data_IF_941864068576
#
_entry.id   IF_941864068576
#
_cell.length_a   1.000
_cell.length_b   1.000
_cell.length_c   1.000
_cell.angle_alpha   90.00
_cell.angle_beta   90.00
_cell.angle_gamma   90.00
#
_symmetry.space_group_name_H-M   'P 1'
#
loop_
_entity.id
_entity.type
_entity.pdbx_description
1 polymer ?
#
# COMPACT_ATOMS: atom_id res chain seq x y z
N UNK A 1 27.88 -22.01 -5.70
CA UNK A 1 26.99 -21.78 -7.27
C UNK A 1 25.54 -21.11 -6.97
N UNK A 2 25.71 -19.87 -6.81
CA UNK A 2 24.54 -18.94 -6.61
C UNK A 2 23.67 -18.73 -8.20
N UNK A 3 22.87 -19.64 -8.37
CA UNK A 3 22.08 -19.69 -9.24
C UNK A 3 21.38 -18.29 -9.62
N UNK A 4 21.69 -17.41 -10.55
CA UNK A 4 20.82 -15.79 -11.15
C UNK A 4 19.58 -16.78 -11.46
N UNK A 5 19.09 -16.56 -9.72
CA UNK A 5 17.09 -16.94 -9.43
C UNK A 5 17.33 -14.67 -10.40
N UNK A 6 16.35 -15.92 -11.55
CA UNK A 6 16.29 -14.06 -12.89
C UNK A 6 14.96 -13.13 -12.09
N UNK A 7 15.75 -12.68 -11.17
CA UNK A 7 15.87 -11.29 -10.17
C UNK A 7 14.86 -10.25 -11.27
N UNK A 8 14.12 -10.37 -12.42
CA UNK A 8 13.93 -9.49 -13.65
C UNK A 8 12.02 -9.15 -12.99
N UNK A 9 11.83 -10.38 -12.36
CA UNK A 9 10.27 -10.43 -11.71
C UNK A 9 9.79 -9.65 -10.41
N UNK A 10 11.20 -10.13 -9.79
CA UNK A 10 10.63 -9.33 -8.77
C UNK A 10 11.56 -7.67 -8.37
N UNK A 11 11.98 -7.17 -9.56
CA UNK A 11 12.82 -6.00 -9.92
C UNK A 11 11.30 -5.31 -10.65
N UNK A 12 10.75 -6.14 -11.38
CA UNK A 12 9.60 -5.52 -12.56
C UNK A 12 8.38 -4.66 -10.86
N UNK A 13 8.17 -5.69 -9.96
CA UNK A 13 7.10 -6.25 -8.85
C UNK A 13 7.52 -4.77 -8.14
N UNK A 14 9.32 -4.63 -7.67
CA UNK A 14 9.30 -3.74 -7.14
C UNK A 14 9.33 -2.21 -7.55
N UNK A 15 9.61 -2.36 -9.03
CA UNK A 15 9.54 -0.83 -10.17
C UNK A 15 7.71 -0.34 -9.90
N UNK A 16 7.01 -1.73 -10.16
CA UNK A 16 5.60 -1.73 -10.11
C UNK A 16 4.90 -0.69 -8.93
N UNK A 17 5.08 -1.60 -7.61
CA UNK A 17 4.58 -1.00 -6.61
C UNK A 17 5.19 0.50 -6.15
N UNK A 18 5.93 0.96 -6.53
CA UNK A 18 6.95 2.33 -6.77
C UNK A 18 6.47 3.03 -7.19
N UNK A 19 5.89 3.15 -8.22
CA UNK A 19 4.96 3.93 -9.36
C UNK A 19 3.83 3.91 -8.30
N UNK A 20 3.11 2.75 -8.20
CA UNK A 20 1.90 2.96 -7.61
C UNK A 20 1.89 3.62 -6.30
N UNK A 21 2.81 3.54 -5.64
CA UNK A 21 2.90 4.38 -4.40
C UNK A 21 3.68 5.81 -4.16
N UNK A 22 4.31 6.53 -5.27
CA UNK A 22 4.31 7.56 -6.26
C UNK A 22 2.78 8.27 -6.06
N UNK A 23 1.82 7.30 -7.07
CA UNK A 23 0.36 8.08 -7.56
C UNK A 23 -0.73 8.20 -6.01
N UNK A 24 -0.19 6.97 -5.47
CA UNK A 24 -0.71 6.94 -3.85
C UNK A 24 -0.68 8.16 -2.99
N UNK A 25 0.76 8.50 -3.07
CA UNK A 25 1.05 9.68 -2.00
C UNK A 25 0.58 10.54 -2.42
N UNK A 26 0.15 11.05 -4.31
CA UNK A 26 0.29 12.18 -4.44
C UNK A 26 -1.44 12.48 -4.48
N UNK A 27 -2.37 11.58 -4.49
CA UNK A 27 -3.27 11.37 -4.06
C UNK A 27 -3.93 11.46 -2.97
N UNK A 28 -2.81 11.21 -2.12
CA UNK A 28 -3.23 11.26 -0.48
C UNK A 28 -2.91 12.55 0.23
N UNK A 29 -2.11 13.07 -0.53
CA UNK A 29 -1.95 14.73 -0.13
C UNK A 29 -2.72 15.42 -0.64
N UNK A 30 -3.27 15.18 -1.84
CA UNK A 30 -4.39 16.20 -2.48
C UNK A 30 -6.43 15.73 -2.19
N UNK A 31 -6.24 14.53 -1.15
CA UNK A 31 -7.69 14.19 -0.69
C UNK A 31 -7.76 14.38 0.54
N UNK A 32 -6.84 14.70 1.67
CA UNK A 32 -6.45 14.96 2.98
C UNK A 32 -5.91 16.24 2.88
N UNK A 33 -6.10 17.35 2.02
CA UNK A 33 -5.53 18.56 2.20
C UNK A 33 -6.43 19.25 2.94
N UNK A 34 -7.41 18.78 3.19
CA UNK A 34 -8.90 19.49 4.10
C UNK A 34 -9.41 18.42 5.16
N UNK A 35 -10.37 18.86 5.89
CA UNK A 35 -10.96 17.81 6.59
C UNK A 35 -12.16 17.02 6.52
N UNK A 36 -11.83 15.77 6.48
CA UNK A 36 -12.68 14.91 6.00
C UNK A 36 -13.87 14.40 7.61
N UNK A 37 -14.91 14.95 7.39
CA UNK A 37 -15.93 14.71 8.32
C UNK A 37 -17.03 14.62 7.42
N UNK A 38 -18.38 14.61 8.14
CA UNK A 38 -19.76 14.13 7.67
C UNK A 38 -20.30 15.24 6.51
N UNK A 39 -20.18 16.25 6.50
CA UNK A 39 -20.39 17.88 5.62
C UNK A 39 -19.56 17.07 4.98
N UNK A 40 -18.36 16.90 4.19
CA UNK A 40 -17.79 16.44 3.47
C UNK A 40 -18.07 15.69 2.39
N UNK A 41 -18.50 14.36 3.12
CA UNK A 41 -19.20 13.33 2.94
C UNK A 41 -20.24 13.02 1.69
N UNK A 42 -21.05 13.99 2.68
CA UNK A 42 -22.42 15.24 1.82
C UNK A 42 -22.10 15.73 0.59
N UNK A 43 -21.33 16.41 0.47
CA UNK A 43 -20.61 17.10 -0.56
C UNK A 43 -20.06 16.55 -1.61
N UNK A 44 -20.18 15.00 -1.64
CA UNK A 44 -19.00 14.36 -2.89
C UNK A 44 -20.48 13.91 -3.91
N UNK A 45 -21.99 14.38 -3.33
CA UNK A 45 -22.57 14.41 -4.71
C UNK A 45 -23.20 15.25 -5.56
N UNK A 46 -22.41 16.30 -4.91
CA UNK A 46 -22.80 17.76 -5.61
C UNK A 46 -21.31 18.22 -6.55
N UNK A 47 -20.02 17.41 -6.07
CA UNK A 47 -18.97 17.68 -6.16
C UNK A 47 -18.28 15.93 -7.20
N UNK A 48 -18.52 16.29 -8.53
CA UNK A 48 -17.99 14.52 -9.12
C UNK A 48 -16.45 14.98 -8.60
N UNK A 49 -15.83 16.24 -9.43
CA UNK A 49 -13.93 16.04 -9.12
C UNK A 49 -13.78 15.60 -7.99
N UNK A 50 -14.47 15.72 -6.34
CA UNK A 50 -13.98 15.41 -5.37
C UNK A 50 -14.49 13.74 -5.22
N UNK A 51 -15.91 13.13 -5.39
CA UNK A 51 -15.71 11.71 -5.48
C UNK A 51 -14.57 11.06 -6.73
N UNK A 52 -14.17 11.48 -7.75
CA UNK A 52 -13.32 11.52 -8.50
C UNK A 52 -11.84 10.96 -8.04
N UNK A 53 -11.68 12.02 -6.92
CA UNK A 53 -10.71 12.55 -6.20
C UNK A 53 -10.46 10.89 -5.40
N UNK A 54 -11.86 10.73 -4.66
CA UNK A 54 -12.09 9.75 -3.23
C UNK A 54 -11.69 7.97 -4.20
N UNK A 55 -12.39 7.86 -5.07
CA UNK A 55 -12.24 6.72 -6.21
C UNK A 55 -11.20 6.70 -6.44
N UNK A 56 -10.53 7.49 -7.00
CA UNK A 56 -8.67 7.35 -7.48
C UNK A 56 -8.36 6.94 -6.15
N UNK A 57 -8.17 7.80 -4.78
CA UNK A 57 -7.29 7.39 -4.13
C UNK A 57 -7.63 6.07 -3.35
N UNK A 58 -9.25 5.66 -3.48
CA UNK A 58 -9.59 4.06 -2.64
C UNK A 58 -8.89 2.90 -3.66
N UNK A 59 -8.65 2.93 -5.02
CA UNK A 59 -8.42 2.08 -6.17
C UNK A 59 -7.10 2.55 -6.12
N UNK A 60 -5.87 3.69 -5.91
CA UNK A 60 -4.42 3.15 -5.90
C UNK A 60 -4.35 2.52 -4.11
N UNK A 61 -4.73 2.99 -3.58
CA UNK A 61 -4.53 2.07 -1.93
C UNK A 61 -4.63 0.64 -2.00
N UNK A 62 -5.80 0.69 -2.84
CA UNK A 62 -6.26 -1.01 -3.03
C UNK A 62 -4.90 -1.78 -4.02
N UNK A 63 -4.86 -0.93 -4.78
CA UNK A 63 -3.74 -1.68 -6.14
C UNK A 63 -2.54 -1.95 -5.41
N UNK A 64 -1.98 -0.79 -4.44
CA UNK A 64 -0.61 -1.18 -3.65
C UNK A 64 -0.50 -2.63 -2.73
N UNK A 65 -1.58 -2.41 -2.15
CA UNK A 65 -2.08 -3.07 -1.24
C UNK A 65 -1.80 -4.14 -1.77
N UNK A 66 -2.62 -4.86 -2.77
CA UNK A 66 -2.94 -6.03 -3.11
C UNK A 66 -1.39 -6.25 -3.99
N UNK A 67 -0.69 -5.50 -4.64
CA UNK A 67 0.49 -5.87 -5.47
C UNK A 67 1.60 -6.39 -4.29
N UNK A 68 1.49 -5.59 -3.18
CA UNK A 68 2.52 -5.93 -2.00
C UNK A 68 2.13 -7.39 -1.53
N UNK A 69 0.64 -7.61 -1.17
CA UNK A 69 0.57 -8.85 -0.22
C UNK A 69 0.78 -10.20 -1.21
N UNK A 70 -0.04 -9.93 -2.44
CA UNK A 70 -0.73 -10.98 -2.99
C UNK A 70 0.59 -11.33 -4.27
N UNK A 71 1.44 -10.35 -4.65
CA UNK A 71 2.52 -10.60 -5.56
C UNK A 71 4.17 -10.56 -4.96
N UNK A 72 4.40 -9.51 -4.70
CA UNK A 72 6.07 -9.28 -4.09
C UNK A 72 6.14 -10.10 -2.97
N UNK A 73 5.22 -9.89 -1.84
CA UNK A 73 5.68 -11.06 -0.90
C UNK A 73 6.25 -12.06 -1.05
N UNK A 74 5.13 -12.63 -2.13
CA UNK A 74 5.24 -14.09 -2.54
C UNK A 74 6.31 -14.62 -3.39
N UNK A 75 6.48 -13.49 -4.18
CA UNK A 75 7.93 -13.24 -5.13
C UNK A 75 9.18 -13.11 -4.33
N UNK A 76 9.26 -12.42 -3.02
CA UNK A 76 10.74 -12.28 -2.20
C UNK A 76 10.64 -13.49 -1.56
N UNK A 77 9.79 -14.26 -1.08
CA UNK A 77 9.96 -15.34 -0.86
C UNK A 77 10.22 -16.50 -1.88
N UNK A 78 9.95 -16.83 -2.52
CA UNK A 78 10.34 -17.66 -3.54
C UNK A 78 12.04 -17.03 -3.73
N UNK A 79 12.36 -15.98 -4.13
CA UNK A 79 14.10 -15.45 -4.08
C UNK A 79 14.72 -16.33 -3.15
N UNK A 80 14.06 -15.70 -1.75
CA UNK A 80 14.85 -16.46 -0.87
C UNK A 80 14.72 -18.07 -0.61
N UNK A 81 14.08 -19.00 -1.91
CA UNK A 81 13.91 -20.36 -1.82
C UNK A 81 12.80 -20.94 -0.88
N UNK A 82 12.04 -19.79 -0.07
CA UNK A 82 11.12 -20.25 0.77
C UNK A 82 9.47 -20.43 -0.22
N UNK A 83 8.93 -21.43 0.37
CA UNK A 83 7.42 -21.74 -0.20
C UNK A 83 6.53 -21.00 0.24
N UNK A 84 6.12 -19.79 -0.93
CA UNK A 84 5.08 -19.26 -0.23
C UNK A 84 4.15 -19.86 -0.07
N UNK A 85 3.14 -19.14 1.70
CA UNK A 85 1.77 -19.84 1.83
C UNK A 85 0.77 -19.47 1.67
N UNK A 86 -0.28 -19.10 2.60
CA UNK A 86 -1.63 -18.39 2.66
C UNK A 86 -0.89 -16.80 2.48
N UNK A 87 -1.86 -16.16 2.18
CA UNK A 87 -1.77 -14.49 2.38
C UNK A 87 -1.38 -14.40 4.01
N UNK A 88 -1.99 -14.59 4.51
CA UNK A 88 -1.75 -14.43 6.39
C UNK A 88 -0.61 -15.29 6.65
N UNK A 89 -0.31 -15.81 6.71
CA UNK A 89 1.31 -17.04 6.34
C UNK A 89 2.36 -15.78 5.87
N UNK A 90 2.29 -15.20 4.99
CA UNK A 90 3.27 -14.23 3.97
C UNK A 90 3.18 -13.14 5.44
N UNK A 91 2.15 -12.44 5.31
CA UNK A 91 1.98 -11.25 6.34
C UNK A 91 2.82 -11.76 7.63
N UNK A 92 2.74 -12.65 8.01
CA UNK A 92 2.91 -12.82 9.58
C UNK A 92 4.95 -13.25 9.51
N UNK A 93 5.27 -14.23 8.21
CA UNK A 93 6.46 -14.15 8.12
C UNK A 93 6.96 -12.71 8.19
N UNK A 94 6.23 -11.70 6.60
CA UNK A 94 6.95 -10.37 6.69
C UNK A 94 7.33 -9.34 8.45
N UNK A 95 6.42 -9.95 9.23
CA UNK A 95 6.45 -9.45 10.18
C UNK A 95 7.43 -9.75 11.21
N UNK A 96 7.58 -11.60 11.28
CA UNK A 96 8.77 -11.97 11.92
C UNK A 96 10.24 -11.50 11.64
N UNK A 97 9.68 -10.40 10.42
CA UNK A 97 11.70 -10.15 9.68
C UNK A 97 11.59 -8.87 9.92
N UNK A 98 10.75 -8.02 10.98
CA UNK A 98 10.60 -6.89 10.73
C UNK A 98 10.08 -6.28 9.39
N UNK A 99 9.85 -6.96 8.35
CA UNK A 99 9.27 -5.80 7.45
C UNK A 99 8.07 -5.36 7.12
N UNK A 100 7.35 -5.95 7.85
CA UNK A 100 5.72 -5.53 8.12
C UNK A 100 5.85 -5.52 9.52
N UNK A 101 4.95 -3.86 9.83
CA UNK A 101 4.89 -3.90 11.28
C UNK A 101 3.55 -4.26 12.00
N UNK A 102 3.32 -4.37 11.49
CA UNK A 102 1.65 -5.11 11.80
C UNK A 102 0.81 -5.40 10.84
N UNK A 103 0.59 -6.70 11.06
CA UNK A 103 -0.42 -7.94 10.24
C UNK A 103 -1.71 -7.53 10.71
N UNK A 104 -2.39 -7.04 11.87
CA UNK A 104 -3.54 -6.34 12.51
C UNK A 104 -3.83 -5.41 11.01
N UNK A 105 -2.86 -4.55 11.13
CA UNK A 105 -3.58 -3.03 10.22
C UNK A 105 -3.38 -3.35 9.47
N UNK A 106 -2.32 -4.55 8.37
CA UNK A 106 -2.94 -4.82 7.08
C UNK A 106 -4.05 -5.67 6.72
N UNK A 107 -4.50 -6.31 7.42
CA UNK A 107 -6.01 -6.87 7.64
C UNK A 107 -6.99 -5.88 7.56
N UNK A 108 -6.83 -4.86 8.57
CA UNK A 108 -7.69 -3.68 8.50
C UNK A 108 -8.06 -3.51 7.28
N UNK A 109 -6.71 -2.91 6.97
CA UNK A 109 -6.86 -1.94 5.47
C UNK A 109 -7.16 -2.48 4.67
N UNK A 110 -7.28 -3.61 4.30
CA UNK A 110 -7.86 -4.64 3.40
C UNK A 110 -9.87 -4.47 3.31
N UNK A 111 -9.88 -4.80 4.87
CA UNK A 111 -11.21 -4.42 4.78
C UNK A 111 -11.75 -2.93 4.72
N UNK A 112 -10.93 -1.83 5.04
CA UNK A 112 -11.70 -0.71 4.87
C UNK A 112 -12.06 -0.96 3.82
N UNK A 113 -10.99 -1.15 2.39
CA UNK A 113 -11.21 -1.10 1.16
C UNK A 113 -12.69 -1.48 0.87
N UNK A 114 -13.51 -2.30 1.34
CA UNK A 114 -14.67 -2.51 0.82
C UNK A 114 -15.30 -2.07 1.63
N UNK A 115 -15.68 -1.05 2.82
CA UNK A 115 -16.41 -0.13 2.90
C UNK A 115 -16.20 0.97 2.22
N UNK A 116 -14.83 1.53 2.03
CA UNK A 116 -15.20 2.63 1.18
C UNK A 116 -15.54 2.76 0.09
N UNK A 117 -15.84 1.57 -0.74
CA UNK A 117 -16.32 1.37 -2.16
C UNK A 117 -18.19 1.08 -1.63
N UNK A 118 -18.39 0.68 -1.16
CA UNK A 118 -19.83 0.38 -0.96
C UNK A 118 -20.54 1.11 0.28
N UNK A 119 -20.27 2.16 0.97
CA UNK A 119 -20.96 2.83 2.15
C UNK A 119 -21.24 4.14 1.80
N UNK A 120 -20.47 4.49 1.22
CA UNK A 120 -20.62 6.28 0.71
C UNK A 120 -21.63 6.95 0.82
N UNK A 121 -23.18 6.05 1.19
CA UNK A 121 -24.35 6.60 0.57
C UNK A 121 -25.34 6.14 1.95
N UNK A 122 -24.96 5.39 3.20
CA UNK A 122 -25.40 5.81 4.33
C UNK A 122 -25.37 5.72 5.55
N UNK A 123 -24.08 6.35 5.90
CA UNK A 123 -23.82 6.96 6.86
C UNK A 123 -22.56 7.87 7.18
N UNK A 124 -22.66 8.95 6.65
CA UNK A 124 -21.87 9.64 6.18
C UNK A 124 -20.35 10.28 7.63
N UNK A 125 -21.17 10.29 8.55
CA UNK A 125 -20.07 9.88 9.85
C UNK A 125 -19.04 8.91 9.93
N UNK A 126 -19.46 7.46 9.79
CA UNK A 126 -19.24 6.16 9.25
C UNK A 126 -17.47 5.84 8.69
N UNK A 127 -18.49 6.68 7.30
CA UNK A 127 -17.66 6.77 6.00
C UNK A 127 -16.70 7.57 5.91
N UNK A 128 -16.77 8.83 6.70
CA UNK A 128 -15.82 10.01 6.83
C UNK A 128 -14.26 9.45 7.88
N UNK A 129 -15.42 8.65 9.01
CA UNK A 129 -13.94 7.83 9.96
C UNK A 129 -13.65 6.55 9.11
N UNK A 130 -14.34 5.88 8.49
CA UNK A 130 -13.35 4.67 7.66
C UNK A 130 -12.46 5.47 7.06
N UNK A 131 -12.38 6.24 6.38
CA UNK A 131 -11.28 7.07 4.91
C UNK A 131 -10.62 7.60 5.83
N UNK A 132 -10.66 8.43 7.30
CA UNK A 132 -9.35 8.44 7.83
C UNK A 132 -8.65 7.33 8.42
N UNK A 133 -9.20 6.48 8.89
CA UNK A 133 -8.80 5.37 9.05
C UNK A 133 -7.45 4.85 8.09
N UNK A 134 -8.51 4.97 6.64
CA UNK A 134 -7.27 4.41 5.65
C UNK A 134 -5.91 5.38 5.38
N UNK A 135 -6.36 6.70 5.63
CA UNK A 135 -5.64 7.59 5.31
C UNK A 135 -4.44 7.43 6.06
N UNK A 136 -4.87 7.14 7.68
CA UNK A 136 -3.36 6.59 8.92
C UNK A 136 -2.94 5.45 8.33
N UNK A 137 -3.32 4.72 7.86
CA UNK A 137 -2.76 3.61 7.08
C UNK A 137 -1.81 3.66 5.96
N UNK A 138 -2.18 4.48 4.97
CA UNK A 138 -0.94 4.72 4.24
C UNK A 138 0.51 4.74 4.56
N UNK A 139 0.75 5.20 5.56
CA UNK A 139 2.37 4.86 5.93
C UNK A 139 2.62 3.48 6.12
N UNK A 140 1.88 2.44 6.58
CA UNK A 140 2.08 1.39 6.44
C UNK A 140 2.36 0.57 5.60
N UNK A 141 1.41 0.71 4.07
CA UNK A 141 1.89 0.74 2.54
C UNK A 141 3.66 0.76 2.37
N UNK A 142 3.37 2.15 2.69
CA UNK A 142 4.56 2.82 2.23
C UNK A 142 5.83 1.91 2.63
N UNK A 143 5.76 1.99 4.06
CA UNK A 143 6.84 1.58 5.23
C UNK A 143 7.15 -0.01 4.58
N UNK A 144 6.33 -0.74 4.73
CA UNK A 144 6.32 -2.15 4.15
C UNK A 144 6.98 -2.25 2.79
N UNK A 145 6.75 -1.20 1.58
CA UNK A 145 7.29 -1.43 0.39
C UNK A 145 8.77 -1.08 0.82
N UNK A 146 9.17 0.25 1.75
CA UNK A 146 10.73 0.13 1.78
C UNK A 146 11.41 -0.74 2.51
N UNK A 147 10.59 -1.49 3.48
CA UNK A 147 11.34 -2.08 3.94
C UNK A 147 11.80 -3.29 3.52
N UNK A 148 10.77 -3.93 2.64
CA UNK A 148 10.81 -5.23 1.34
C UNK A 148 12.20 -4.67 0.86
N UNK A 149 11.91 -3.22 -0.05
CA UNK A 149 12.83 -2.95 -1.19
C UNK A 149 14.61 -3.01 -0.65
N UNK A 150 14.47 -2.49 0.79
CA UNK A 150 15.65 -2.31 1.65
C UNK A 150 16.74 -3.67 1.51
N UNK A 151 15.95 -4.73 2.12
CA UNK A 151 16.07 -5.94 2.32
C UNK A 151 16.58 -6.57 1.16
N UNK A 152 15.77 -6.47 0.29
CA UNK A 152 16.32 -7.15 -1.30
C UNK A 152 16.91 -6.90 -1.83
N UNK A 153 17.35 -5.20 -2.03
CA UNK A 153 18.55 -4.43 -2.27
C UNK A 153 19.65 -5.15 -1.81
N UNK A 154 19.75 -5.48 -0.45
CA UNK A 154 20.92 -5.88 0.51
C UNK A 154 21.50 -7.07 0.02
N UNK A 155 20.15 -8.26 -0.28
CA UNK A 155 20.45 -9.33 -0.88
C UNK A 155 20.74 -9.51 -1.96
N UNK A 156 20.05 -8.97 -3.03
CA UNK A 156 19.91 -9.13 -4.38
C UNK A 156 20.64 -8.06 -5.17
N UNK A 157 20.86 -7.21 -4.78
CA UNK A 157 21.48 -6.10 -5.57
C UNK A 157 22.81 -6.01 -6.10
N UNK A 158 22.55 -6.02 -7.30
CA UNK A 158 23.84 -6.14 -8.29
C UNK A 158 24.21 -4.88 -8.55
N UNK A 159 25.54 -4.48 -8.64
CA UNK A 159 25.76 -3.03 -9.19
C UNK A 159 25.60 -2.88 -10.61
N UNK A 160 25.25 -3.60 -11.85
CA UNK A 160 24.75 -3.58 -12.67
C UNK A 160 22.85 -3.29 -12.96
N UNK A 161 22.45 -3.30 -12.48
CA UNK A 161 20.60 -3.05 -11.84
C UNK A 161 20.09 -2.15 -11.81
N UNK A 162 19.77 -1.29 -12.43
CA UNK A 162 18.88 0.03 -11.65
C UNK A 162 17.57 -0.56 -11.09
N UNK A 163 17.86 -0.33 -9.18
CA UNK A 163 17.22 -0.90 -8.73
C UNK A 163 16.21 0.72 -7.89
N UNK A 164 14.95 -0.07 -7.79
CA UNK A 164 13.70 1.26 -7.84
C UNK A 164 13.90 1.76 -6.05
N UNK A 165 14.24 3.39 -6.38
CA UNK A 165 13.85 4.07 -5.16
C UNK A 165 13.16 3.55 -3.93
N UNK A 166 13.39 3.91 -2.40
CA UNK A 166 12.22 4.29 -1.56
C UNK A 166 11.60 5.22 -1.41
N UNK A 167 10.31 5.13 -1.01
CA UNK A 167 9.21 6.72 -1.26
C UNK A 167 9.53 6.93 0.18
N UNK A 168 8.82 8.47 0.36
CA UNK A 168 9.18 9.15 0.96
C UNK A 168 7.50 9.55 1.69
N UNK A 169 7.26 9.51 2.84
CA UNK A 169 5.83 9.29 3.67
C UNK A 169 5.55 10.80 4.43
N UNK A 170 6.92 11.40 4.78
CA UNK A 170 7.14 12.50 5.70
C UNK A 170 6.33 13.39 5.55
N UNK A 171 5.87 13.57 4.59
CA UNK A 171 4.40 14.65 4.21
C UNK A 171 3.35 14.03 4.80
N UNK A 172 3.22 12.65 4.90
CA UNK A 172 1.73 12.62 4.96
C UNK A 172 1.69 12.66 6.41
N UNK A 173 0.21 14.11 6.84
CA UNK A 173 0.00 14.51 8.25
C UNK A 173 -0.85 13.64 8.51
N UNK A 174 -0.88 12.61 9.67
CA UNK A 174 -1.66 11.78 10.31
C UNK A 174 -2.20 12.85 11.26
N UNK A 175 -3.45 12.74 11.21
CA UNK A 175 -4.18 13.88 12.12
C UNK A 175 -4.35 12.72 13.78
#
# INVERSE_FOLDING_TARGET
>A
MNNPVDSARLLFLMDTVERQGRHLLTTTGRLFSQPIDANWVEALEENPGLAERLDAFVARFAQMQDTIGDRLIPELRRQLLETPGAALDNLNRMEKLGLLSSVIDWVEARNLRNRLVHEYMRDPEEFAAALKRAHALVPLLIETYNALNGYAKARFGNHASQWPDTLDNRHIKVP
#
